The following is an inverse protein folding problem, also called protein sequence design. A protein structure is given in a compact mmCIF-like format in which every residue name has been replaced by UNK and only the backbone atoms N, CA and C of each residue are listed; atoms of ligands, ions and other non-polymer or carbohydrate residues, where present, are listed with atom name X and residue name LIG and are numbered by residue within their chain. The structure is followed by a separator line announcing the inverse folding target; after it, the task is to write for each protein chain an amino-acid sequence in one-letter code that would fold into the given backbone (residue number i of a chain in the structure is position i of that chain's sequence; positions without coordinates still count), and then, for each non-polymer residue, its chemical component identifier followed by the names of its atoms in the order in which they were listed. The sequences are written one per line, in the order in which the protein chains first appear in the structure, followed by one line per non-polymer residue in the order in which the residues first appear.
data_IF_331067815081
#
_entry.id   IF_331067815081
#
_cell.length_a   1.000
_cell.length_b   1.000
_cell.length_c   1.000
_cell.angle_alpha   90.00
_cell.angle_beta   90.00
_cell.angle_gamma   90.00
#
_symmetry.space_group_name_H-M   'P 1'
#
loop_
_entity.id
_entity.type
_entity.pdbx_description
1 polymer ?
#
# COMPACT_ATOMS: atom_id res chain seq x y z
N UNK A 1 -6.91 4.51 -16.81
CA UNK A 1 -7.89 3.55 -16.15
C UNK A 1 -6.69 2.49 -15.28
N UNK A 2 -7.98 2.28 -13.86
CA UNK A 2 -6.64 1.27 -13.19
C UNK A 2 -7.49 0.01 -13.45
N UNK A 3 -6.41 -0.70 -13.38
CA UNK A 3 -6.90 -2.10 -13.52
C UNK A 3 -7.43 -2.93 -12.11
N UNK A 4 -8.63 -3.79 -12.03
CA UNK A 4 -9.10 -3.79 -11.33
C UNK A 4 -8.13 -5.25 -10.54
N UNK A 5 -7.75 -6.23 -11.59
CA UNK A 5 -6.81 -7.23 -11.26
C UNK A 5 -5.72 -7.37 -11.76
N UNK A 6 -4.78 -7.72 -10.73
CA UNK A 6 -3.09 -8.08 -11.23
C UNK A 6 -3.06 -9.62 -11.44
N UNK A 7 -2.49 -9.74 -12.17
CA UNK A 7 -2.28 -11.01 -12.71
C UNK A 7 -0.77 -11.64 -12.00
N UNK A 8 -0.77 -12.42 -11.57
CA UNK A 8 0.47 -12.84 -10.22
C UNK A 8 1.48 -14.01 -10.87
N UNK A 9 2.35 -14.04 -11.54
CA UNK A 9 2.92 -15.35 -11.89
C UNK A 9 3.68 -15.98 -10.84
N UNK A 10 3.26 -17.33 -10.62
CA UNK A 10 3.54 -18.03 -9.30
C UNK A 10 4.12 -18.94 -10.03
N UNK A 11 5.69 -19.73 -10.62
CA UNK A 11 6.15 -20.90 -11.02
C UNK A 11 4.96 -20.93 -12.19
N UNK A 12 4.23 -22.21 -12.40
CA UNK A 12 3.69 -22.40 -13.37
C UNK A 12 2.08 -22.04 -13.47
N UNK A 13 1.95 -21.02 -12.47
CA UNK A 13 0.43 -20.45 -12.23
C UNK A 13 0.24 -19.28 -12.20
N UNK A 14 -1.29 -18.47 -13.18
CA UNK A 14 -1.07 -17.21 -13.05
C UNK A 14 -2.45 -17.15 -11.90
N UNK A 15 -2.16 -16.47 -11.26
CA UNK A 15 -3.27 -15.86 -9.69
C UNK A 15 -3.76 -14.47 -9.93
N UNK A 16 -4.94 -14.62 -10.54
CA UNK A 16 -5.54 -13.15 -10.32
C UNK A 16 -5.86 -12.82 -8.95
N UNK A 17 -5.45 -11.21 -8.68
CA UNK A 17 -5.28 -10.67 -7.92
C UNK A 17 -5.70 -9.94 -7.62
N UNK A 18 -7.07 -9.48 -6.64
CA UNK A 18 -8.15 -8.25 -6.97
C UNK A 18 -7.32 -7.28 -5.66
N UNK A 19 -7.26 -5.79 -6.68
CA UNK A 19 -6.44 -4.85 -6.18
C UNK A 19 -7.22 -4.63 -4.59
N UNK A 20 -8.63 -4.70 -4.91
CA UNK A 20 -9.21 -4.69 -2.95
C UNK A 20 -9.24 -5.69 -2.26
N UNK A 21 -8.19 -6.76 -2.65
CA UNK A 21 -7.30 -7.61 -1.46
C UNK A 21 -6.11 -7.26 -0.88
N UNK A 22 -5.73 -6.16 -1.87
CA UNK A 22 -3.93 -5.86 -1.31
C UNK A 22 -4.33 -5.04 -0.08
N UNK A 23 -3.27 -5.68 1.21
CA UNK A 23 -3.47 -4.25 2.40
C UNK A 23 -2.35 -3.70 2.09
N UNK A 24 -1.32 -3.53 1.07
CA UNK A 24 -0.05 -2.99 1.27
C UNK A 24 0.88 -3.25 0.11
N UNK A 25 1.60 -2.82 -0.75
CA UNK A 25 2.52 -3.32 -2.07
C UNK A 25 4.04 -2.62 -0.89
N UNK A 26 5.21 -3.49 -0.61
CA UNK A 26 6.28 -3.41 -0.27
C UNK A 26 8.00 -3.14 -1.25
N UNK A 27 8.61 -2.86 -1.81
CA UNK A 27 9.88 -2.97 -2.45
C UNK A 27 10.96 -2.79 -1.02
N UNK A 28 11.64 -3.85 -1.31
CA UNK A 28 13.21 -4.21 -0.84
C UNK A 28 14.23 -4.98 -1.70
N UNK A 29 14.90 -4.58 -1.95
CA UNK A 29 16.43 -5.77 -2.97
C UNK A 29 15.95 -5.49 -3.90
N UNK A 30 14.96 -4.38 -4.63
CA UNK A 30 15.10 -4.49 -5.61
C UNK A 30 13.55 -5.36 -6.26
N UNK A 31 12.58 -5.92 -5.30
CA UNK A 31 11.71 -6.78 -6.17
C UNK A 31 10.66 -6.10 -4.94
N UNK A 32 9.04 -6.30 -5.57
CA UNK A 32 8.05 -5.79 -5.07
C UNK A 32 7.03 -6.95 -4.67
N UNK A 33 6.61 -6.77 -3.75
CA UNK A 33 5.51 -7.75 -3.45
C UNK A 33 3.82 -6.45 -2.68
N UNK A 34 3.16 -7.68 -3.00
CA UNK A 34 2.14 -7.32 -2.22
C UNK A 34 1.48 -8.32 -1.65
N UNK A 35 0.57 -7.64 -0.39
CA UNK A 35 0.67 -8.55 0.60
C UNK A 35 -1.31 -8.59 0.91
N UNK A 36 -1.92 -9.54 0.79
CA UNK A 36 -3.12 -9.41 1.08
C UNK A 36 -3.69 -9.28 2.19
N UNK A 37 -5.13 -9.01 2.75
CA UNK A 37 -5.72 -8.46 3.96
C UNK A 37 -5.84 -10.53 4.60
N UNK A 38 -5.61 -11.37 4.32
CA UNK A 38 -5.32 -12.66 4.43
C UNK A 38 -4.01 -13.22 5.07
N UNK A 39 -3.05 -12.20 4.76
CA UNK A 39 -1.73 -12.45 5.26
C UNK A 39 -0.74 -12.93 3.71
N UNK A 40 -1.71 -13.41 2.84
CA UNK A 40 -0.74 -13.91 1.93
C UNK A 40 0.22 -13.54 1.29
N UNK A 41 1.38 -13.32 0.47
CA UNK A 41 2.16 -12.90 0.15
C UNK A 41 2.62 -13.18 -1.24
N UNK A 42 2.44 -12.34 -2.59
CA UNK A 42 2.47 -12.52 -3.92
C UNK A 42 3.88 -11.43 -4.61
N UNK A 43 4.79 -12.45 -5.37
CA UNK A 43 5.36 -11.49 -5.99
C UNK A 43 5.13 -10.25 -7.43
N UNK A 44 5.27 -9.69 -7.67
CA UNK A 44 4.73 -8.50 -8.15
C UNK A 44 5.38 -8.35 -9.10
N UNK A 45 5.18 -7.35 -10.86
CA UNK A 45 6.31 -7.80 -11.56
C UNK A 45 6.51 -5.88 -12.45
N UNK A 46 6.08 -5.16 -11.36
CA UNK A 46 6.10 -3.98 -11.72
C UNK A 46 6.92 -3.09 -10.75
N UNK A 47 7.36 -1.86 -11.08
CA UNK A 47 7.88 -0.88 -9.26
C UNK A 47 6.42 -0.35 -8.80
N UNK A 48 7.29 -0.10 -7.44
CA UNK A 48 5.69 0.82 -7.35
C UNK A 48 5.83 2.21 -7.58
N UNK A 49 6.54 2.67 -7.87
CA UNK A 49 6.07 3.89 -8.89
C UNK A 49 4.82 3.32 -9.74
N UNK A 50 5.47 2.33 -10.69
CA UNK A 50 4.03 2.10 -12.13
C UNK A 50 2.79 1.67 -10.90
N UNK A 51 2.96 0.77 -9.57
CA UNK A 51 1.70 0.85 -9.06
C UNK A 51 1.26 2.19 -8.64
N UNK A 52 1.80 2.81 -8.21
CA UNK A 52 0.98 4.50 -8.10
C UNK A 52 0.30 4.83 -8.78
N UNK A 53 0.72 4.98 -10.44
CA UNK A 53 -0.08 5.55 -10.97
C UNK A 53 -1.46 4.69 -11.46
N UNK A 54 -1.47 3.35 -10.97
CA UNK A 54 -2.29 2.30 -11.83
C UNK A 54 -3.03 2.17 -10.58
N UNK A 55 -3.07 2.26 -9.14
CA UNK A 55 -3.85 2.23 -8.35
C UNK A 55 -4.86 3.88 -8.09
N UNK A 56 -6.05 3.43 -7.44
CA UNK A 56 -6.70 4.61 -7.53
C UNK A 56 -6.46 5.25 -6.00
N UNK A 57 -6.24 6.44 -6.16
CA UNK A 57 -5.57 7.79 -5.58
C UNK A 57 -6.73 7.05 -4.04
N UNK A 58 -7.51 7.76 -3.87
CA UNK A 58 -8.54 7.46 -2.94
C UNK A 58 -8.64 6.07 -1.89
N UNK A 59 -7.96 5.26 -2.63
CA UNK A 59 -8.01 3.80 -1.85
C UNK A 59 -6.38 3.32 -1.73
N UNK A 60 -5.47 4.05 -1.86
CA UNK A 60 -4.26 4.02 -1.89
C UNK A 60 -3.14 5.09 -1.24
N UNK A 61 -2.08 4.88 -0.28
CA UNK A 61 -1.50 5.81 -0.49
C UNK A 61 -0.17 5.28 -0.23
N UNK A 62 0.51 6.15 -0.66
CA UNK A 62 2.03 5.65 -0.48
C UNK A 62 2.91 7.09 0.04
N UNK A 63 3.08 5.73 1.21
CA UNK A 63 3.10 6.23 2.59
C UNK A 63 4.78 6.90 2.54
N UNK A 64 5.84 5.71 1.90
CA UNK A 64 7.44 5.98 1.77
C UNK A 64 8.02 5.32 0.62
N UNK A 65 9.03 5.17 0.41
CA UNK A 65 10.18 5.41 -0.83
C UNK A 65 9.92 3.38 -1.05
N UNK A 66 8.96 2.26 0.21
CA UNK A 66 8.83 1.43 0.61
C UNK A 66 7.50 0.86 0.52
N UNK A 67 6.40 1.85 0.77
CA UNK A 67 5.45 1.23 0.78
C UNK A 67 4.13 2.05 0.62
N UNK A 68 3.31 1.13 -0.32
CA UNK A 68 1.51 2.03 -0.53
C UNK A 68 0.95 1.00 0.08
N UNK A 69 0.37 1.89 0.97
CA UNK A 69 -1.05 0.91 1.83
C UNK A 69 -2.00 1.51 1.27
N UNK A 70 -3.08 0.52 1.79
CA UNK A 70 -4.28 0.20 1.41
C UNK A 70 -5.42 0.68 1.86
N UNK A 71 -5.85 2.02 2.08
CA UNK A 71 -6.51 2.75 3.23
C UNK A 71 -7.74 1.84 3.90
N UNK A 72 -7.92 1.01 3.39
CA UNK A 72 -8.81 0.06 4.74
C UNK A 72 -7.60 -0.89 5.41
N UNK A 73 -6.79 -1.06 5.30
CA UNK A 73 -5.82 -1.61 6.16
C UNK A 73 -5.01 -0.90 6.98
N UNK A 74 -5.15 0.87 7.21
CA UNK A 74 -4.73 1.28 7.81
C UNK A 74 -5.42 0.74 9.31
N UNK A 75 -5.05 0.65 10.62
CA UNK A 75 -5.59 0.25 11.76
C UNK A 75 -5.50 1.07 12.63
N UNK A 76 -4.39 1.45 12.99
CA UNK A 76 -3.92 2.96 14.05
C UNK A 76 -2.86 3.43 13.37
N UNK A 77 -2.65 4.41 13.57
CA UNK A 77 -1.23 5.44 13.60
C UNK A 77 -0.81 6.16 15.06
N UNK A 78 0.27 6.09 15.10
CA UNK A 78 0.73 6.20 16.59
C UNK A 78 2.02 7.43 15.99
N UNK A 79 2.46 8.49 16.77
CA UNK A 79 3.34 9.64 16.84
C UNK A 79 5.05 8.81 16.56
N UNK A 80 5.57 9.61 16.01
CA UNK A 80 7.01 8.90 16.10
C UNK A 80 7.95 10.42 15.97
N UNK A 81 9.35 9.81 16.34
CA UNK A 81 10.19 10.67 17.12
C UNK A 81 10.26 11.27 15.92
N UNK A 82 10.52 12.96 15.97
CA UNK A 82 10.83 14.10 14.74
C UNK A 82 9.57 14.25 14.21
N UNK A 83 8.52 14.35 15.05
CA UNK A 83 7.41 14.56 14.88
C UNK A 83 6.76 13.85 13.60
N UNK A 84 7.52 12.63 12.77
CA UNK A 84 6.61 11.76 12.08
C UNK A 84 5.86 10.88 12.67
N UNK A 85 5.23 9.64 11.78
CA UNK A 85 4.18 9.25 12.08
C UNK A 85 4.42 7.69 12.06
N UNK A 86 4.19 6.57 12.95
CA UNK A 86 3.98 5.32 11.98
C UNK A 86 2.41 4.69 11.56
N UNK A 87 2.23 3.69 10.63
CA UNK A 87 1.29 3.17 10.67
C UNK A 87 1.08 2.02 10.98
N UNK A 88 0.28 1.38 11.68
CA UNK A 88 0.01 0.02 12.14
C UNK A 88 -1.39 -0.62 11.00
N UNK A 89 -0.52 -1.50 10.71
CA UNK A 89 -2.13 -2.13 9.65
C UNK A 89 -2.59 -3.21 10.34
N UNK A 90 -3.47 -3.86 9.59
CA UNK A 90 -4.45 -4.77 9.96
C UNK A 90 -4.12 -6.42 9.67
N UNK A 91 -2.75 -5.97 9.03
CA UNK A 91 -2.06 -7.54 8.66
C UNK A 91 -0.24 -7.20 9.13
N UNK A 92 0.37 -8.40 9.37
CA UNK A 92 1.77 -7.46 9.70
C UNK A 92 2.30 -7.29 8.68
N UNK A 93 3.69 -6.90 8.72
CA UNK A 93 4.17 -6.13 7.69
C UNK A 93 5.99 -5.87 8.24
N UNK A 94 6.92 -6.51 7.15
CA UNK A 94 8.36 -6.45 7.17
C UNK A 94 9.17 -5.35 8.21
N UNK A 95 8.56 -4.21 7.88
CA UNK A 95 9.28 -3.23 8.13
C UNK A 95 8.28 -2.08 8.81
N UNK A 96 8.54 -1.56 9.68
CA UNK A 96 7.87 -0.37 10.53
C UNK A 96 7.61 0.94 9.24
N UNK A 97 6.22 1.13 9.07
CA UNK A 97 5.59 1.82 8.31
C UNK A 97 6.11 3.72 8.69
N UNK A 98 6.64 4.11 7.99
CA UNK A 98 7.04 5.85 8.73
C UNK A 98 6.36 6.97 7.89
N UNK A 99 5.33 8.14 7.74
CA UNK A 99 5.35 8.72 7.11
C UNK A 99 6.67 9.70 7.49
N UNK A 100 7.11 10.62 7.12
CA UNK A 100 8.23 11.62 7.28
C UNK A 100 6.88 13.09 7.88
N UNK A 101 7.85 13.70 8.68
CA UNK A 101 7.09 15.03 8.80
C UNK A 101 6.78 15.51 8.22
N UNK A 102 7.11 15.92 6.84
CA UNK A 102 6.92 16.96 5.79
C UNK A 102 5.44 16.18 5.39
N UNK A 103 5.27 14.90 5.40
CA UNK A 103 4.52 14.57 4.77
C UNK A 103 3.11 14.13 5.11
N UNK A 104 3.39 14.29 6.85
CA UNK A 104 1.84 14.03 8.12
C UNK A 104 0.75 14.82 7.19
N UNK A 105 0.68 16.06 6.75
CA UNK A 105 -0.39 16.51 6.82
C UNK A 105 -1.39 16.29 5.47
N UNK A 106 -0.04 15.83 4.19
CA UNK A 106 -0.94 15.28 2.95
C UNK A 106 -1.55 13.64 3.34
N UNK A 107 -0.78 12.82 4.45
CA UNK A 107 -1.54 11.72 5.22
C UNK A 107 -3.07 12.05 5.63
N UNK A 108 -2.77 13.19 6.72
CA UNK A 108 -3.75 13.31 7.32
C UNK A 108 -4.95 13.65 6.40
N UNK A 109 -4.57 14.33 5.21
CA UNK A 109 -5.52 14.88 4.66
C UNK A 109 -6.41 13.96 3.87
N UNK A 110 -5.51 12.90 3.11
CA UNK A 110 -5.54 11.49 2.29
C UNK A 110 -6.86 10.78 3.26
N UNK A 111 -6.84 10.63 4.36
CA UNK A 111 -6.99 9.18 5.03
C UNK A 111 -8.79 10.02 5.83
N UNK A 112 -9.01 11.61 5.77
CA UNK A 112 -10.20 12.11 5.82
C UNK A 112 -10.97 12.15 4.65
N UNK A 113 -10.07 11.99 3.99
CA UNK A 113 -11.04 12.75 2.58
C UNK A 113 -12.18 11.94 2.38
N UNK A 114 -13.69 11.79 1.88
CA UNK A 114 -14.24 11.08 1.54
C UNK A 114 -14.65 11.00 0.34
N UNK A 115 -15.18 9.44 -0.34
CA UNK A 115 -14.79 9.22 -1.88
C UNK A 115 -16.02 9.83 -2.68
N UNK A 116 -15.21 10.16 -3.68
CA UNK A 116 -16.10 11.14 -4.48
C UNK A 116 -17.19 10.34 -5.21
N UNK A 117 -18.58 11.54 -5.34
CA UNK A 117 -19.56 10.63 -5.84
C UNK A 117 -19.42 10.28 -7.10
N UNK A 118 -20.00 9.13 -7.65
CA UNK A 118 -19.90 8.51 -9.36
C UNK A 118 -20.95 9.17 -10.33
#
# INVERSE_FOLDING_TARGET
QSEEVFLVHVRDRIIPLRRDAIAYLYTANEKVTACTFEGEVYPMDRTLEAYQSQLPEHDFFRANRQFIVARRAVKEIAVWFGSRLTLHLAVNTPERIVISKARVPEFKAWLRAVRPAE
#
